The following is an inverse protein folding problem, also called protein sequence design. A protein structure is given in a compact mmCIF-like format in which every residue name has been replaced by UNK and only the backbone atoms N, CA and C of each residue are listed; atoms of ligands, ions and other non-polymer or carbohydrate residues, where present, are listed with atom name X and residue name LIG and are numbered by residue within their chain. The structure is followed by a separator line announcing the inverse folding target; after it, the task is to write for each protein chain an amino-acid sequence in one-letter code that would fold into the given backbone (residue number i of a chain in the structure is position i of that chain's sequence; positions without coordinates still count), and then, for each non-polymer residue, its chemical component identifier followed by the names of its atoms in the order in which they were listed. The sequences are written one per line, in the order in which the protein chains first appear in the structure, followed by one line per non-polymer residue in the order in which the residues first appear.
data_IF_196961974399
#
_entry.id   IF_196961974399
#
_cell.length_a   1.000
_cell.length_b   1.000
_cell.length_c   1.000
_cell.angle_alpha   90.00
_cell.angle_beta   90.00
_cell.angle_gamma   90.00
#
_symmetry.space_group_name_H-M   'P 1'
#
loop_
_entity.id
_entity.type
_entity.pdbx_description
1 polymer ?
#
# COMPACT_ATOMS: atom_id res chain seq x y z
N UNK A 1 0.98 6.51 -17.75
CA UNK A 1 1.98 7.18 -16.95
C UNK A 1 2.04 8.46 -17.73
N UNK A 2 2.15 9.65 -16.92
CA UNK A 2 2.53 10.98 -17.45
C UNK A 2 4.03 11.75 -16.68
N UNK A 3 4.59 12.32 -17.71
CA UNK A 3 5.88 13.18 -16.98
C UNK A 3 5.06 14.82 -16.57
N UNK A 4 5.97 15.03 -15.53
CA UNK A 4 5.21 16.21 -14.59
C UNK A 4 6.12 17.30 -14.90
N UNK A 5 5.50 18.82 -15.83
CA UNK A 5 6.66 19.45 -16.09
C UNK A 5 7.22 20.26 -15.11
N UNK A 6 8.42 20.95 -14.46
CA UNK A 6 8.85 20.93 -13.10
C UNK A 6 8.25 22.72 -13.51
N UNK A 7 8.76 22.75 -14.13
CA UNK A 7 8.29 24.92 -14.66
C UNK A 7 6.90 25.08 -13.94
N UNK A 8 5.90 24.31 -14.54
CA UNK A 8 4.54 24.43 -14.09
C UNK A 8 3.79 23.96 -12.90
N UNK A 9 5.05 23.19 -12.45
CA UNK A 9 4.15 22.45 -11.01
C UNK A 9 4.59 22.94 -10.30
N UNK A 10 3.37 23.92 -9.34
CA UNK A 10 3.45 24.00 -8.21
C UNK A 10 4.34 24.06 -7.25
N UNK A 11 4.39 22.57 -6.92
CA UNK A 11 5.26 22.02 -5.69
C UNK A 11 6.63 21.58 -6.02
N UNK A 12 7.22 22.63 -7.58
CA UNK A 12 8.62 22.25 -7.51
C UNK A 12 9.69 22.93 -6.81
N UNK A 13 9.46 23.85 -5.84
CA UNK A 13 10.53 24.38 -5.01
C UNK A 13 10.14 23.08 -3.35
N UNK A 14 9.69 22.73 -3.58
CA UNK A 14 9.11 21.31 -2.30
C UNK A 14 9.42 20.43 -2.72
N UNK A 15 9.80 20.03 -4.02
CA UNK A 15 10.72 18.79 -4.65
C UNK A 15 11.91 18.75 -4.59
N UNK A 16 12.27 19.66 -5.15
CA UNK A 16 14.02 20.36 -5.40
C UNK A 16 14.77 20.41 -3.85
N UNK A 17 13.57 20.71 -2.85
CA UNK A 17 14.60 20.68 -1.54
C UNK A 17 14.46 19.08 -0.46
N UNK A 18 12.99 18.82 -0.63
CA UNK A 18 13.24 17.07 -0.23
C UNK A 18 14.32 16.45 -1.09
N UNK A 19 14.32 16.38 -2.27
CA UNK A 19 14.98 15.38 -3.32
C UNK A 19 16.56 16.08 -2.93
N UNK A 20 16.71 16.73 -2.00
CA UNK A 20 18.70 17.15 -1.77
C UNK A 20 18.43 16.23 -0.47
N UNK A 21 17.23 15.60 0.44
CA UNK A 21 17.72 14.91 1.40
C UNK A 21 17.98 13.75 1.36
N UNK A 22 19.15 12.71 2.37
CA UNK A 22 19.57 11.73 2.52
C UNK A 22 18.53 10.82 2.29
N UNK A 23 17.82 10.64 3.13
CA UNK A 23 16.35 10.01 3.57
C UNK A 23 15.21 11.39 3.70
N UNK A 24 14.30 10.85 2.76
CA UNK A 24 12.90 12.33 2.63
C UNK A 24 11.23 11.07 3.14
N UNK A 25 11.74 10.40 3.56
CA UNK A 25 10.83 9.51 4.14
C UNK A 25 10.29 10.15 5.57
N UNK A 26 8.86 9.87 5.52
CA UNK A 26 8.44 9.64 7.27
C UNK A 26 7.14 8.65 6.68
N UNK A 27 6.52 8.36 8.30
CA UNK A 27 5.34 7.64 8.41
C UNK A 27 4.82 8.26 9.23
N UNK A 28 3.06 7.66 8.95
CA UNK A 28 2.20 8.07 9.78
C UNK A 28 1.49 7.01 10.27
N UNK A 29 1.16 6.43 11.73
CA UNK A 29 0.45 5.11 11.88
C UNK A 29 -1.06 5.75 12.78
N UNK A 30 -2.09 5.21 11.67
CA UNK A 30 -3.50 5.36 12.23
C UNK A 30 -3.98 4.37 12.74
N UNK A 31 -4.96 4.49 13.55
CA UNK A 31 -6.00 3.29 13.55
C UNK A 31 -7.37 3.49 13.17
N UNK A 32 -7.67 2.42 12.13
CA UNK A 32 -8.85 2.37 11.17
C UNK A 32 -9.87 1.45 11.95
N UNK A 33 -11.33 1.58 11.73
CA UNK A 33 -12.44 0.85 11.86
C UNK A 33 -12.71 0.02 11.34
N UNK A 34 -12.78 -1.07 11.16
CA UNK A 34 -12.73 -2.11 10.02
C UNK A 34 -13.79 -2.94 10.53
N UNK A 35 -14.80 -1.96 11.66
CA UNK A 35 -15.97 -3.18 11.99
C UNK A 35 -17.15 -3.90 10.83
N UNK A 36 -17.58 -2.59 9.74
CA UNK A 36 -17.96 -3.02 8.38
C UNK A 36 -17.31 -4.27 7.88
N UNK A 37 -16.23 -3.81 7.60
CA UNK A 37 -15.30 -5.05 6.61
C UNK A 37 -14.94 -6.24 7.52
N UNK A 38 -15.22 -6.54 8.54
CA UNK A 38 -15.03 -7.54 9.20
C UNK A 38 -16.04 -8.64 9.02
N UNK A 39 -17.33 -7.72 9.29
CA UNK A 39 -18.52 -8.56 9.46
C UNK A 39 -19.04 -8.61 7.74
N UNK A 40 -19.17 -8.16 7.03
CA UNK A 40 -18.70 -8.58 5.32
C UNK A 40 -17.73 -9.75 5.12
N UNK A 41 -16.54 -9.79 5.77
CA UNK A 41 -15.92 -10.74 5.32
C UNK A 41 -16.75 -12.32 6.09
N UNK A 42 -16.75 -12.22 7.24
CA UNK A 42 -17.46 -13.30 7.53
C UNK A 42 -19.00 -13.67 7.53
N UNK A 43 -19.40 -12.82 6.82
CA UNK A 43 -20.94 -13.41 5.90
C UNK A 43 -20.62 -13.88 5.12
N UNK A 44 -19.42 -13.54 3.81
CA UNK A 44 -19.17 -13.91 2.88
C UNK A 44 -18.14 -15.24 2.90
N UNK A 45 -17.62 -15.04 4.31
CA UNK A 45 -16.98 -16.49 4.05
C UNK A 45 -15.28 -16.03 3.20
N UNK A 46 -15.13 -15.03 3.20
CA UNK A 46 -13.96 -14.22 2.25
C UNK A 46 -12.50 -13.96 3.10
N UNK A 47 -11.52 -14.00 2.48
CA UNK A 47 -10.28 -13.35 3.26
C UNK A 47 -10.42 -11.88 3.55
N UNK A 48 -10.46 -11.55 4.95
CA UNK A 48 -9.91 -10.27 5.14
C UNK A 48 -8.72 -9.43 5.14
N UNK A 49 -7.56 -9.93 4.78
CA UNK A 49 -6.58 -9.51 3.80
C UNK A 49 -6.74 -9.30 2.20
N UNK A 50 -7.24 -9.72 1.89
CA UNK A 50 -7.66 -9.45 0.16
C UNK A 50 -8.94 -8.31 0.35
N UNK A 51 -9.63 -8.40 1.14
CA UNK A 51 -10.56 -7.18 1.18
C UNK A 51 -10.03 -5.89 1.46
N UNK A 52 -9.27 -6.35 2.42
CA UNK A 52 -8.34 -4.69 3.17
C UNK A 52 -7.52 -4.12 2.12
N UNK A 53 -6.64 -5.04 1.60
CA UNK A 53 -5.29 -5.09 0.62
C UNK A 53 -6.40 -4.31 -1.03
N UNK A 54 -7.58 -4.88 -1.57
CA UNK A 54 -8.19 -3.92 -2.22
C UNK A 54 -8.63 -2.83 -1.95
N UNK A 55 -9.17 -2.38 -0.75
CA UNK A 55 -9.70 -1.25 -0.39
C UNK A 55 -8.63 -0.27 -0.22
N UNK A 56 -7.35 -0.74 0.83
CA UNK A 56 -6.18 0.08 0.84
C UNK A 56 -5.60 0.61 -0.78
N UNK A 57 -5.60 -0.14 -1.38
CA UNK A 57 -4.73 0.39 -2.78
C UNK A 57 -5.88 1.08 -3.62
N UNK A 58 -6.77 0.66 -3.39
CA UNK A 58 -7.72 1.51 -4.64
C UNK A 58 -7.94 3.06 -3.53
N UNK A 59 -7.87 2.84 -2.26
CA UNK A 59 -8.46 4.45 -1.75
C UNK A 59 -6.71 4.77 -1.93
N UNK A 60 -5.54 4.47 -2.01
CA UNK A 60 -4.13 4.79 -2.17
C UNK A 60 -4.43 5.27 -3.77
N UNK A 61 -5.02 4.69 -4.89
CA UNK A 61 -5.07 4.96 -6.13
C UNK A 61 -6.00 6.25 -6.36
N UNK A 62 -6.84 6.58 -5.35
CA UNK A 62 -7.52 7.75 -5.61
C UNK A 62 -6.77 9.12 -5.47
N UNK A 63 -5.53 8.75 -4.46
CA UNK A 63 -4.54 10.37 -4.30
C UNK A 63 -3.28 10.12 -5.69
N UNK A 64 -3.41 11.48 -5.82
CA UNK A 64 -2.55 11.91 -7.34
C UNK A 64 -1.05 11.95 -6.36
N UNK A 65 -1.50 12.10 -5.70
CA UNK A 65 0.54 12.15 -4.68
C UNK A 65 1.14 10.94 -4.59
N UNK A 66 0.00 9.87 -3.64
CA UNK A 66 0.48 8.40 -3.60
C UNK A 66 0.95 7.82 -4.72
N UNK A 67 0.95 8.48 -5.77
CA UNK A 67 0.77 7.92 -7.72
C UNK A 67 2.22 8.19 -7.85
N UNK A 68 2.64 9.17 -7.73
CA UNK A 68 3.69 10.16 -8.42
C UNK A 68 5.14 8.97 -7.99
N UNK A 69 6.08 8.93 -8.59
CA UNK A 69 7.27 8.42 -8.45
C UNK A 69 8.29 9.28 -9.18
N UNK A 70 9.36 8.63 -8.54
CA UNK A 70 10.55 9.23 -9.38
C UNK A 70 11.63 8.32 -10.72
N UNK A 71 11.69 8.59 -12.12
CA UNK A 71 11.90 7.81 -13.40
C UNK A 71 13.00 8.76 -13.68
N UNK A 72 14.22 7.96 -13.83
CA UNK A 72 15.39 9.00 -14.66
C UNK A 72 15.74 10.16 -13.82
N UNK A 73 15.64 10.64 -12.51
CA UNK A 73 15.38 11.58 -12.39
C UNK A 73 14.19 12.75 -12.28
N UNK A 74 12.86 12.05 -12.35
CA UNK A 74 11.82 13.08 -13.72
C UNK A 74 11.18 12.46 -12.58
N UNK A 75 10.07 13.71 -12.38
CA UNK A 75 8.83 13.05 -11.37
C UNK A 75 7.86 12.59 -12.20
N UNK A 76 7.02 12.03 -12.32
CA UNK A 76 6.23 11.21 -13.02
C UNK A 76 4.70 11.14 -12.42
N UNK A 77 3.95 10.68 -12.91
CA UNK A 77 3.01 10.18 -12.28
C UNK A 77 2.04 8.86 -13.18
N UNK A 78 1.64 7.77 -12.44
CA UNK A 78 1.00 6.74 -12.86
C UNK A 78 -0.50 6.83 -12.88
N UNK A 79 -1.07 6.50 -14.12
CA UNK A 79 -2.46 6.05 -14.05
C UNK A 79 -3.19 5.51 -12.91
N UNK A 80 -2.15 4.39 -12.40
CA UNK A 80 -2.53 2.95 -11.66
C UNK A 80 -1.42 2.80 -10.76
N UNK A 81 -1.56 2.43 -9.33
CA UNK A 81 -0.24 1.45 -9.17
C UNK A 81 -0.36 0.29 -8.87
N UNK A 82 -0.12 -0.91 -8.55
CA UNK A 82 -0.24 -2.51 -8.45
C UNK A 82 0.15 -2.64 -7.02
N UNK A 83 -0.49 -3.74 -6.74
CA UNK A 83 -0.19 -4.22 -5.20
C UNK A 83 0.92 -5.38 -5.42
N UNK A 84 1.89 -4.75 -4.24
CA UNK A 84 2.93 -5.91 -4.48
C UNK A 84 2.93 -6.24 -2.70
N UNK A 85 3.06 -7.44 -2.39
CA UNK A 85 2.72 -7.91 -1.22
C UNK A 85 3.82 -8.90 -0.81
N UNK A 86 3.86 -9.45 0.39
CA UNK A 86 4.47 -10.49 1.12
C UNK A 86 3.46 -11.56 1.68
N UNK A 87 3.84 -13.04 1.49
CA UNK A 87 2.64 -14.38 1.63
C UNK A 87 3.70 -14.85 2.43
N UNK A 88 3.15 -15.17 3.72
CA UNK A 88 3.91 -16.62 4.54
C UNK A 88 3.81 -17.69 3.15
N UNK A 89 4.82 -18.51 3.50
CA UNK A 89 4.96 -19.88 2.53
C UNK A 89 4.85 -21.21 3.75
N UNK A 90 4.49 -22.70 3.13
CA UNK A 90 4.66 -23.31 4.44
C UNK A 90 5.63 -23.61 5.09
N UNK A 91 6.77 -22.85 4.73
CA UNK A 91 8.49 -23.20 4.85
C UNK A 91 8.46 -22.35 6.49
N UNK A 92 7.40 -21.53 6.68
CA UNK A 92 7.84 -20.33 7.61
C UNK A 92 8.92 -18.82 7.07
N UNK A 93 8.87 -19.10 5.87
CA UNK A 93 9.80 -17.85 5.24
C UNK A 93 8.43 -16.91 4.29
N UNK A 94 8.99 -15.56 4.02
CA UNK A 94 7.93 -15.41 3.25
C UNK A 94 7.88 -15.33 1.31
N UNK A 95 7.22 -14.94 0.52
CA UNK A 95 7.27 -15.04 -0.97
C UNK A 95 6.75 -13.91 -1.43
N UNK A 96 6.93 -12.94 -2.36
CA UNK A 96 6.28 -11.72 -2.76
C UNK A 96 6.17 -12.24 -3.81
N UNK A 97 4.44 -11.38 -3.89
CA UNK A 97 3.35 -11.31 -4.65
C UNK A 97 3.14 -10.07 -5.55
N UNK A 98 3.12 -10.10 -6.87
CA UNK A 98 2.53 -9.20 -7.50
C UNK A 98 1.43 -8.85 -8.24
N UNK A 99 0.89 -8.19 -8.85
CA UNK A 99 0.31 -8.56 -9.80
C UNK A 99 -0.59 -6.94 -10.39
N UNK A 100 -1.04 -6.49 -11.41
CA UNK A 100 -1.80 -5.96 -12.37
C UNK A 100 -2.75 -5.22 -11.25
N UNK A 101 -3.17 -4.37 -10.44
CA UNK A 101 -3.97 -3.83 -9.91
C UNK A 101 -5.35 -4.18 -11.05
N UNK A 102 -6.73 -3.83 -10.37
CA UNK A 102 -8.20 -3.61 -10.88
C UNK A 102 -9.08 -3.11 -10.24
N UNK A 103 -9.73 -2.36 -10.17
CA UNK A 103 -10.63 -1.83 -9.96
C UNK A 103 -12.64 -2.81 -9.65
N UNK A 104 -12.53 -3.51 -10.61
CA UNK A 104 -13.51 -4.94 -10.40
C UNK A 104 -12.86 -5.79 -9.33
N UNK A 105 -13.73 -5.54 -7.96
CA UNK A 105 -13.34 -6.42 -7.19
C UNK A 105 -13.44 -8.07 -7.12
N UNK A 106 -14.09 -8.66 -8.02
CA UNK A 106 -14.28 -10.32 -8.13
C UNK A 106 -13.55 -10.24 -9.26
N UNK A 107 -12.42 -9.81 -10.12
CA UNK A 107 -11.55 -10.07 -10.79
C UNK A 107 -10.18 -9.90 -9.72
N UNK A 108 -10.36 -8.63 -9.10
CA UNK A 108 -9.16 -8.68 -7.60
C UNK A 108 -9.03 -9.69 -7.15
N UNK A 109 -10.23 -10.21 -6.46
CA UNK A 109 -9.84 -11.01 -5.23
C UNK A 109 -9.53 -12.34 -6.14
N UNK A 110 -9.67 -13.04 -7.24
CA UNK A 110 -9.67 -14.37 -7.48
C UNK A 110 -8.35 -13.59 -8.11
N UNK A 111 -7.80 -12.79 -8.61
CA UNK A 111 -6.38 -12.79 -8.86
C UNK A 111 -5.41 -12.91 -7.41
N UNK A 112 -5.92 -12.06 -6.58
CA UNK A 112 -5.17 -12.11 -5.53
C UNK A 112 -4.90 -13.58 -4.57
N UNK A 113 -6.02 -13.93 -4.49
CA UNK A 113 -6.58 -15.50 -4.18
C UNK A 113 -5.57 -16.52 -4.83
N UNK A 114 -5.45 -16.75 -6.56
CA UNK A 114 -4.70 -17.55 -6.96
C UNK A 114 -3.23 -17.23 -6.98
N UNK A 115 -2.69 -16.14 -6.52
CA UNK A 115 -1.00 -15.81 -6.82
C UNK A 115 -0.81 -16.05 -5.51
N UNK A 116 -1.93 -15.78 -3.84
CA UNK A 116 -1.59 -15.99 -2.44
C UNK A 116 -1.33 -17.83 -2.49
N UNK A 117 -2.28 -18.66 -3.21
CA UNK A 117 -2.19 -19.88 -2.95
C UNK A 117 -0.92 -20.58 -4.00
N UNK A 118 -0.40 -19.94 -4.84
CA UNK A 118 0.83 -20.30 -5.82
C UNK A 118 1.84 -19.77 -4.76
N UNK A 119 1.46 -18.80 -4.09
CA UNK A 119 3.14 -18.25 -3.42
C UNK A 119 2.78 -19.12 -1.90
N UNK A 120 2.02 -19.58 -1.61
CA UNK A 120 2.05 -20.49 -0.03
C UNK A 120 2.75 -21.32 -0.41
N UNK A 121 2.51 -22.67 -1.66
CA UNK A 121 2.85 -23.67 -2.00
C UNK A 121 4.66 -23.01 -2.39
N UNK A 122 5.24 -22.45 -2.49
CA UNK A 122 6.49 -22.24 -2.68
C UNK A 122 7.56 -22.54 -1.39
N UNK A 123 8.62 -23.38 -1.61
CA UNK A 123 9.32 -23.39 -0.85
C UNK A 123 10.52 -22.89 -0.81
N UNK A 124 11.09 -21.74 -1.49
CA UNK A 124 12.20 -21.22 -2.08
C UNK A 124 11.53 -19.33 -2.16
N UNK A 125 12.15 -18.71 -2.12
CA UNK A 125 12.25 -17.09 -1.70
C UNK A 125 12.80 -17.16 -3.64
N UNK A 126 12.09 -17.05 -4.44
CA UNK A 126 12.67 -16.57 -5.66
C UNK A 126 13.52 -15.70 -5.54
N UNK A 127 14.79 -15.49 -5.64
CA UNK A 127 15.85 -14.36 -6.03
C UNK A 127 15.32 -13.70 -6.85
N UNK A 128 14.26 -13.15 -7.00
CA UNK A 128 14.34 -11.64 -8.36
C UNK A 128 15.37 -10.93 -8.05
N UNK A 129 16.16 -10.81 -9.12
CA UNK A 129 17.10 -9.73 -8.76
C UNK A 129 16.75 -8.42 -8.56
N UNK A 130 16.54 -7.45 -7.67
CA UNK A 130 15.48 -6.31 -7.44
C UNK A 130 16.24 -5.90 -8.82
N UNK A 131 15.59 -5.37 -9.64
CA UNK A 131 15.44 -4.44 -11.02
C UNK A 131 14.68 -3.29 -10.39
N UNK A 132 15.37 -1.82 -10.21
CA UNK A 132 14.24 -1.11 -9.85
C UNK A 132 13.56 -0.35 -11.10
N UNK A 133 13.95 -0.55 -12.49
CA UNK A 133 13.08 0.09 -13.41
C UNK A 133 11.98 -0.98 -13.76
N UNK A 134 11.37 -1.67 -13.23
CA UNK A 134 10.34 -2.16 -12.74
C UNK A 134 9.57 -2.46 -11.33
N UNK A 135 10.08 -1.89 -10.26
CA UNK A 135 9.18 -1.53 -9.62
C UNK A 135 9.03 -0.57 -9.16
N UNK A 136 8.67 0.51 -9.45
CA UNK A 136 8.17 1.57 -8.73
C UNK A 136 6.72 2.04 -9.26
N UNK A 137 5.81 0.94 -10.46
CA UNK A 137 4.68 1.36 -10.65
C UNK A 137 3.67 0.75 -9.28
N UNK A 138 4.50 -0.12 -7.89
CA UNK A 138 3.93 -0.53 -7.04
C UNK A 138 3.74 -0.24 -6.03
N UNK A 139 2.62 -0.43 -4.80
CA UNK A 139 2.64 -0.05 -3.12
C UNK A 139 3.79 -1.42 -2.75
N UNK A 140 4.24 -1.02 -2.15
CA UNK A 140 4.87 -2.30 -0.90
C UNK A 140 4.34 -2.32 0.40
N UNK A 141 3.28 -3.72 0.15
CA UNK A 141 2.69 -3.57 1.52
C UNK A 141 2.71 -5.01 2.05
N UNK A 142 2.86 -4.85 3.45
CA UNK A 142 3.42 -5.93 4.44
C UNK A 142 1.66 -5.99 5.53
N UNK A 143 2.14 -7.62 6.21
CA UNK A 143 0.77 -7.58 7.17
C UNK A 143 1.51 -8.16 8.65
N UNK A 144 1.56 -7.59 9.63
CA UNK A 144 1.42 -8.29 10.66
C UNK A 144 0.81 -8.77 11.57
N UNK A 145 0.15 -9.80 11.57
CA UNK A 145 -1.48 -9.85 12.00
C UNK A 145 -1.13 -10.63 13.40
N UNK A 146 -0.42 -10.70 13.87
CA UNK A 146 -0.01 -11.50 15.24
C UNK A 146 0.42 -10.34 16.35
N UNK A 147 0.25 -9.14 15.85
CA UNK A 147 0.74 -7.96 17.20
C UNK A 147 -0.18 -6.39 16.96
N UNK A 148 -1.19 -5.93 17.30
CA UNK A 148 -1.45 -4.77 17.58
C UNK A 148 -0.53 -4.12 18.05
N UNK A 149 0.19 -3.20 17.06
CA UNK A 149 1.54 -2.35 17.15
C UNK A 149 0.96 -0.90 17.12
N UNK A 150 1.67 0.17 17.94
CA UNK A 150 1.27 1.36 17.90
C UNK A 150 2.19 2.33 16.88
N UNK A 151 3.15 1.66 16.22
CA UNK A 151 4.25 2.20 15.59
C UNK A 151 5.23 1.11 14.72
N UNK A 152 5.02 1.49 13.70
CA UNK A 152 5.84 0.46 12.63
C UNK A 152 6.91 1.37 11.44
N UNK A 153 8.17 0.92 11.55
CA UNK A 153 9.23 1.32 10.09
C UNK A 153 9.33 0.10 8.99
N UNK A 154 9.44 0.42 8.11
CA UNK A 154 10.05 -0.18 7.20
C UNK A 154 11.58 -0.11 6.88
N UNK A 155 12.20 -1.63 6.54
CA UNK A 155 13.48 -1.07 5.77
C UNK A 155 13.26 -0.53 5.05
N UNK A 156 14.20 0.46 4.24
CA UNK A 156 14.14 1.61 3.10
C UNK A 156 15.64 1.31 2.49
N UNK A 157 15.89 0.74 1.51
CA UNK A 157 17.04 1.50 0.65
C UNK A 157 17.52 2.34 0.51
N UNK A 158 18.93 2.99 0.74
CA UNK A 158 19.30 4.24 0.09
C UNK A 158 19.74 4.52 -0.75
N UNK A 159 18.48 4.86 -1.26
CA UNK A 159 18.26 5.37 -2.76
C UNK A 159 16.97 5.82 -3.00
N UNK A 160 17.06 7.24 -3.38
CA UNK A 160 15.90 8.05 -4.01
C UNK A 160 14.77 7.49 -4.34
N UNK A 161 15.05 6.20 -5.33
CA UNK A 161 13.79 5.62 -6.19
C UNK A 161 13.13 4.89 -5.31
N UNK A 162 13.82 4.31 -4.41
CA UNK A 162 13.07 3.09 -3.37
C UNK A 162 12.36 4.23 -2.23
N UNK A 163 12.96 5.37 -2.21
CA UNK A 163 12.25 6.24 -1.07
C UNK A 163 10.90 6.87 -1.40
N UNK A 164 10.93 6.91 -2.55
CA UNK A 164 9.81 7.18 -3.18
C UNK A 164 8.04 6.69 -3.79
N UNK A 165 8.84 4.84 -3.47
CA UNK A 165 7.80 3.92 -3.31
C UNK A 165 7.07 3.83 -1.76
N UNK A 166 5.60 4.23 -1.69
CA UNK A 166 4.70 4.09 -0.27
C UNK A 166 4.82 2.13 -0.02
N UNK A 167 4.91 2.82 1.57
CA UNK A 167 4.97 1.07 1.86
C UNK A 167 4.22 1.38 3.40
N UNK A 168 3.35 0.54 3.20
CA UNK A 168 2.44 0.49 4.19
C UNK A 168 2.23 -0.91 4.45
N UNK A 169 1.59 -0.84 5.91
CA UNK A 169 2.04 -1.95 7.22
C UNK A 169 0.40 -2.00 7.73
N UNK A 170 -0.10 -3.30 7.72
CA UNK A 170 -1.56 -3.13 9.39
C UNK A 170 -0.93 -4.48 9.60
N UNK A 171 -1.44 -4.45 11.46
CA UNK A 171 -1.24 -5.13 12.42
C UNK A 171 -2.47 -6.37 12.88
N UNK A 172 -2.70 -6.71 13.57
CA UNK A 172 -3.66 -7.64 14.21
C UNK A 172 -4.67 -6.21 14.69
N UNK A 173 -6.11 -7.03 14.00
CA UNK A 173 -7.47 -6.18 14.64
C UNK A 173 -7.77 -6.46 15.96
N UNK A 174 -8.41 -5.45 16.67
CA UNK A 174 -8.55 -5.93 18.20
C UNK A 174 -10.53 -5.28 18.42
N UNK A 175 -11.02 -5.80 19.36
CA UNK A 175 -11.74 -5.44 19.84
C UNK A 175 -11.81 -4.59 20.73
N UNK A 176 -12.69 -3.17 20.44
CA UNK A 176 -13.02 -2.19 21.82
C UNK A 176 -14.07 -1.12 20.93
N UNK A 177 -14.57 -1.58 22.34
CA UNK A 177 -15.56 -0.38 22.64
C UNK A 177 -17.08 -1.11 21.36
N UNK A 178 -17.64 -2.04 21.14
CA UNK A 178 -18.13 -2.85 20.03
C UNK A 178 -17.56 -2.63 18.86
N UNK A 179 -16.38 -2.03 18.54
CA UNK A 179 -15.91 -1.50 17.23
C UNK A 179 -14.20 -2.83 17.12
N UNK A 180 -14.11 -2.91 15.91
CA UNK A 180 -13.07 -3.79 15.81
C UNK A 180 -12.30 -2.37 15.09
N UNK A 181 -10.69 -2.48 15.45
CA UNK A 181 -10.18 -1.00 15.20
C UNK A 181 -8.25 -1.88 14.79
N UNK A 182 -7.80 -1.99 13.77
CA UNK A 182 -6.03 -1.96 13.54
C UNK A 182 -5.65 -0.85 13.45
N UNK A 183 -4.39 -0.99 13.81
CA UNK A 183 -3.29 0.53 12.92
C UNK A 183 -2.96 0.34 11.81
N UNK A 184 -2.56 1.01 10.86
CA UNK A 184 -2.54 1.04 9.51
C UNK A 184 -1.55 1.65 9.51
N UNK A 185 0.08 1.58 9.07
CA UNK A 185 1.00 2.39 9.02
C UNK A 185 1.12 2.93 7.36
N UNK A 186 1.37 4.04 6.66
CA UNK A 186 1.75 4.42 5.72
C UNK A 186 3.14 5.24 5.50
N UNK A 187 3.92 5.15 4.79
CA UNK A 187 5.37 5.42 4.87
C UNK A 187 5.43 5.72 3.33
N UNK A 188 5.75 7.11 3.45
CA UNK A 188 5.89 8.27 2.09
C UNK A 188 7.09 9.23 1.95
N UNK A 189 7.23 8.83 0.73
CA UNK A 189 8.70 10.41 0.82
C UNK A 189 7.92 11.56 0.24
N UNK A 190 8.64 12.51 1.48
CA UNK A 190 8.05 13.37 1.26
C UNK A 190 8.21 14.71 0.21
N UNK A 191 9.24 14.50 -1.17
CA UNK A 191 9.53 14.61 -2.25
C UNK A 191 7.88 14.69 -3.24
N UNK A 192 7.08 14.05 -2.94
CA UNK A 192 5.67 13.81 -3.45
C UNK A 192 4.75 14.13 -2.54
N UNK A 193 4.70 13.49 -1.30
CA UNK A 193 3.49 13.60 -0.11
C UNK A 193 3.80 14.21 0.97
N UNK A 194 3.15 15.36 0.71
CA UNK A 194 2.74 16.19 2.49
C UNK A 194 2.06 15.20 3.06
N UNK A 195 1.28 16.21 4.66
CA UNK A 195 0.59 15.60 5.62
C UNK A 195 -1.09 15.59 4.68
N UNK A 196 -1.12 16.99 4.30
CA UNK A 196 -2.75 16.85 3.56
C UNK A 196 -3.18 15.53 2.70
N UNK A 197 -2.19 15.35 1.38
CA UNK A 197 -2.52 14.28 0.88
C UNK A 197 -1.97 12.84 1.32
N UNK A 198 -1.34 12.77 3.05
CA UNK A 198 -1.18 11.28 3.28
C UNK A 198 -2.79 11.36 3.94
N UNK A 199 -2.68 12.72 4.75
CA UNK A 199 -4.28 12.86 5.62
C UNK A 199 -5.57 12.27 5.08
N UNK A 200 -5.15 12.77 3.52
CA UNK A 200 -6.68 12.49 2.57
C UNK A 200 -6.71 11.01 1.96
N UNK A 201 -5.30 10.13 1.96
CA UNK A 201 -5.41 8.90 2.06
C UNK A 201 -5.84 8.04 3.21
N UNK A 202 -5.09 8.19 4.20
CA UNK A 202 -6.24 7.76 5.57
C UNK A 202 -7.85 7.55 5.79
N UNK A 203 -8.38 9.11 5.32
CA UNK A 203 -9.64 9.36 5.30
C UNK A 203 -10.51 8.99 4.14
N UNK A 204 -9.87 8.54 2.89
CA UNK A 204 -10.32 7.75 2.01
C UNK A 204 -10.43 6.34 1.85
N UNK A 205 -9.59 5.37 2.43
CA UNK A 205 -9.60 4.20 3.07
C UNK A 205 -10.29 4.01 4.20
N UNK A 206 -10.48 5.13 4.89
CA UNK A 206 -11.56 5.02 6.11
C UNK A 206 -12.98 5.08 5.34
N UNK A 207 -12.94 5.70 4.42
CA UNK A 207 -14.88 5.84 3.67
C UNK A 207 -15.17 4.59 3.19
N UNK A 208 -13.86 4.33 2.26
CA UNK A 208 -14.48 2.48 1.69
C UNK A 208 -14.57 1.55 2.72
N UNK A 209 -13.70 1.89 3.81
CA UNK A 209 -14.12 0.20 4.91
C UNK A 209 -15.46 1.00 5.41
N UNK A 210 -15.83 2.10 5.84
CA UNK A 210 -17.38 2.30 5.91
C UNK A 210 -18.18 1.64 5.05
N UNK A 211 -17.90 1.31 3.86
CA UNK A 211 -19.15 0.83 2.60
C UNK A 211 -18.46 -0.08 2.19
N UNK A 212 -17.76 -1.39 2.90
CA UNK A 212 -17.55 -2.88 2.33
C UNK A 212 -18.57 -3.51 1.94
N UNK A 213 -20.06 -3.30 2.33
CA UNK A 213 -20.40 -4.23 1.96
C UNK A 213 -21.25 -3.62 0.36
N UNK A 214 -21.23 -2.63 0.07
CA UNK A 214 -21.37 -1.68 -1.08
C UNK A 214 -20.25 -1.75 -2.33
N UNK A 215 -19.30 -2.16 -1.81
CA UNK A 215 -17.83 -1.74 -2.87
C UNK A 215 -17.35 -3.22 -3.47
N UNK A 216 -18.13 -4.09 -1.91
CA UNK A 216 -16.92 -5.43 -2.38
C UNK A 216 -18.39 -6.77 -2.60
N UNK A 217 -18.21 -6.70 -3.88
CA UNK A 217 -19.68 -7.33 -4.76
C UNK A 217 -19.12 -7.84 -6.12
#
# INVERSE_FOLDING_TARGET
MRKIELDKWERNKTFEWFKGFSNSTYSMNVKMDVTTLLKHTKEHKESFFINLLYIVVNGLNSIKEMRMRLENNNPVIYDEINPAFTVMTESGTFENVRFKNCTDYKTFYKTASEHIENAKKQKHIKNEKYNPENCYNEYYITCVPWVDFTQFTHPIPDDIFSQCVPRICWGKYIEKDEKYELTLNITVSHIFVDGFPLAQAFNKIQELLNKADEILK
#
